data_IF_255347724573
#
_entry.id   IF_255347724573
#
_cell.length_a   1.000
_cell.length_b   1.000
_cell.length_c   1.000
_cell.angle_alpha   90.00
_cell.angle_beta   90.00
_cell.angle_gamma   90.00
#
_symmetry.space_group_name_H-M   'P 1'
#
loop_
_entity.id
_entity.type
_entity.pdbx_description
1 polymer ?
#
# COMPACT_ATOMS: atom_id res chain seq x y z
N UNK A 1 24.01 22.35 -1.09
CA UNK A 1 25.10 20.91 -1.00
C UNK A 1 25.68 21.11 -1.63
N UNK A 2 27.34 21.31 -1.21
CA UNK A 2 28.46 21.58 -1.88
C UNK A 2 28.95 20.66 -2.75
N UNK A 3 29.18 20.24 -3.98
CA UNK A 3 30.19 19.09 -4.50
C UNK A 3 31.06 18.88 -3.74
N UNK A 4 31.23 17.76 -2.97
CA UNK A 4 31.99 16.89 -2.37
C UNK A 4 32.04 15.49 -3.01
N UNK A 5 32.47 15.38 -4.27
CA UNK A 5 33.53 14.20 -4.52
C UNK A 5 33.66 13.42 -3.68
N UNK A 6 33.00 12.62 -3.10
CA UNK A 6 32.91 11.07 -2.25
C UNK A 6 33.35 9.75 -2.92
N UNK A 7 35.08 9.72 -3.28
CA UNK A 7 35.86 8.13 -3.68
C UNK A 7 35.60 7.54 -2.57
N UNK A 8 34.10 6.48 -2.32
CA UNK A 8 34.32 5.60 -1.29
C UNK A 8 35.43 4.74 -1.37
N UNK A 9 36.74 5.07 -1.05
CA UNK A 9 37.73 3.64 -1.40
C UNK A 9 37.40 3.17 -2.90
N UNK A 10 37.92 1.26 -2.81
CA UNK A 10 37.88 0.95 -3.71
C UNK A 10 36.56 0.18 -4.08
N UNK A 11 36.35 -0.57 -5.07
CA UNK A 11 34.99 -1.67 -5.36
C UNK A 11 35.42 -2.25 -4.46
N UNK A 12 36.38 -3.36 -3.66
CA UNK A 12 35.88 -4.30 -2.84
C UNK A 12 35.93 -4.05 -1.62
N UNK A 13 36.50 -3.02 -1.25
CA UNK A 13 35.79 -1.82 -0.06
C UNK A 13 34.72 -1.70 0.12
N UNK A 14 33.82 -0.82 -0.40
CA UNK A 14 32.70 -0.53 -0.93
C UNK A 14 31.58 -2.10 -0.90
N UNK A 15 31.74 -3.07 -1.61
CA UNK A 15 31.48 -4.14 -1.17
C UNK A 15 31.23 -4.83 0.39
N UNK A 16 32.26 -4.41 1.05
CA UNK A 16 32.51 -5.09 2.32
C UNK A 16 32.08 -4.20 2.94
N UNK A 17 31.22 -3.00 2.38
CA UNK A 17 30.50 -1.77 3.84
C UNK A 17 29.10 -2.54 3.66
N UNK A 18 28.35 -2.81 1.73
CA UNK A 18 26.94 -3.21 1.41
C UNK A 18 26.49 -4.70 2.14
N UNK A 19 28.19 -5.15 2.27
CA UNK A 19 27.77 -6.72 3.05
C UNK A 19 27.15 -6.47 4.49
N UNK A 20 28.00 -5.18 4.86
CA UNK A 20 27.39 -5.10 6.41
C UNK A 20 26.05 -4.62 6.34
N UNK A 21 25.54 -3.39 5.67
CA UNK A 21 24.08 -3.10 6.00
C UNK A 21 22.91 -3.78 5.89
N UNK A 22 22.67 -4.82 5.94
CA UNK A 22 21.97 -5.58 6.34
C UNK A 22 21.30 -5.92 7.61
N UNK A 23 22.54 -5.53 8.41
CA UNK A 23 22.42 -5.47 10.19
C UNK A 23 22.33 -4.37 10.58
N UNK A 24 22.12 -3.50 10.26
CA UNK A 24 21.56 -2.06 10.18
C UNK A 24 20.29 -2.28 10.63
N UNK A 25 19.69 -1.52 11.52
CA UNK A 25 18.22 -0.72 11.71
C UNK A 25 17.84 -0.45 10.77
N UNK A 26 16.63 -0.85 10.24
CA UNK A 26 15.51 0.41 9.46
C UNK A 26 15.03 1.88 9.94
N UNK A 27 14.74 2.77 9.44
CA UNK A 27 14.35 4.01 9.66
C UNK A 27 12.51 3.18 9.91
N UNK A 28 12.01 3.81 10.94
CA UNK A 28 10.60 3.94 10.87
C UNK A 28 9.50 4.56 9.80
N UNK A 29 8.58 4.04 9.25
CA UNK A 29 7.82 4.94 8.49
C UNK A 29 7.72 6.19 8.54
N UNK A 30 8.32 6.84 7.28
CA UNK A 30 8.07 8.16 7.15
C UNK A 30 9.57 8.78 7.98
N UNK A 31 10.55 8.55 8.87
CA UNK A 31 11.59 8.73 9.00
C UNK A 31 12.52 8.52 8.29
N UNK A 32 13.85 8.98 8.32
CA UNK A 32 15.26 8.62 8.12
C UNK A 32 16.07 8.39 8.77
N UNK A 33 17.32 7.33 8.98
CA UNK A 33 18.00 7.22 10.25
C UNK A 33 19.57 7.64 9.15
N UNK A 34 20.50 8.21 9.65
CA UNK A 34 21.51 8.46 9.33
C UNK A 34 22.73 6.99 10.06
N UNK A 35 23.52 6.04 8.88
CA UNK A 35 24.51 5.57 9.50
C UNK A 35 25.95 5.62 9.13
N UNK A 36 26.91 4.89 9.75
CA UNK A 36 27.79 5.39 9.59
C UNK A 36 29.01 3.81 10.07
N UNK A 37 29.65 3.19 8.89
CA UNK A 37 30.25 2.00 8.79
C UNK A 37 31.64 2.03 7.99
N UNK A 38 32.41 1.62 8.57
CA UNK A 38 33.90 2.07 7.72
C UNK A 38 34.47 2.74 7.73
N UNK A 39 33.81 4.48 8.03
CA UNK A 39 34.58 5.77 8.03
C UNK A 39 33.44 5.84 6.57
N UNK A 40 32.47 5.26 5.90
CA UNK A 40 31.56 5.69 4.84
C UNK A 40 30.27 5.54 6.00
N UNK A 41 29.34 6.72 5.44
CA UNK A 41 28.44 7.20 5.76
C UNK A 41 27.04 7.24 5.18
N UNK A 42 25.74 6.78 5.08
CA UNK A 42 24.67 6.94 4.22
C UNK A 42 23.48 6.58 5.06
N UNK A 43 22.54 6.57 4.16
CA UNK A 43 20.81 6.69 5.24
C UNK A 43 20.38 5.52 4.92
N UNK A 44 19.40 5.12 6.17
CA UNK A 44 18.49 4.44 6.35
C UNK A 44 17.20 4.90 5.82
N UNK A 45 16.25 4.29 5.24
CA UNK A 45 14.80 4.49 4.88
C UNK A 45 13.88 3.67 5.44
N UNK A 46 12.31 3.52 5.46
CA UNK A 46 11.91 2.07 5.31
C UNK A 46 12.65 1.10 4.61
N UNK A 47 13.09 0.41 5.01
CA UNK A 47 13.44 -1.31 4.33
C UNK A 47 14.40 -1.04 3.13
N UNK A 48 14.87 -0.09 3.45
CA UNK A 48 16.22 0.06 2.43
C UNK A 48 16.92 0.99 3.13
N UNK A 49 18.37 0.50 3.25
CA UNK A 49 19.61 1.61 2.78
C UNK A 49 20.00 2.08 1.99
N UNK A 50 20.23 3.60 1.77
CA UNK A 50 20.90 4.11 0.75
C UNK A 50 22.34 4.05 0.97
N UNK A 51 23.07 4.24 -0.19
CA UNK A 51 24.59 4.40 0.08
C UNK A 51 24.76 5.09 -0.92
N UNK A 52 25.19 6.59 -1.06
CA UNK A 52 25.33 7.31 -2.45
C UNK A 52 27.26 7.28 -2.24
N UNK A 53 27.30 6.38 -3.53
CA UNK A 53 28.51 5.71 -3.93
C UNK A 53 29.40 7.17 -4.73
N UNK A 54 28.72 8.11 -5.54
CA UNK A 54 29.73 9.09 -6.14
C UNK A 54 28.47 10.08 -6.55
N UNK A 55 29.13 11.39 -6.38
CA UNK A 55 28.32 12.80 -7.24
C UNK A 55 29.45 13.16 -8.31
N UNK A 56 29.90 13.38 -9.52
CA UNK A 56 30.69 14.07 -10.21
C UNK A 56 30.24 14.44 -11.18
N UNK A 57 30.51 15.86 -11.97
CA UNK A 57 30.01 16.57 -13.27
C UNK A 57 30.82 15.67 -14.44
N UNK A 58 31.94 14.98 -14.08
CA UNK A 58 32.29 13.94 -15.35
C UNK A 58 31.68 12.48 -14.96
N UNK A 59 30.71 12.53 -15.79
CA UNK A 59 30.02 11.31 -15.97
C UNK A 59 30.76 10.08 -16.56
N UNK A 60 31.98 9.86 -17.19
CA UNK A 60 32.98 8.71 -17.35
C UNK A 60 33.33 8.23 -16.12
N UNK A 61 34.12 9.14 -14.83
CA UNK A 61 34.65 9.04 -14.06
C UNK A 61 33.29 7.89 -12.79
N UNK A 62 32.35 8.52 -13.26
CA UNK A 62 30.98 7.46 -12.05
C UNK A 62 30.61 6.38 -12.75
N UNK A 63 30.46 5.95 -13.97
CA UNK A 63 30.47 5.21 -14.97
C UNK A 63 31.57 4.36 -14.76
N UNK A 64 32.94 4.58 -14.37
CA UNK A 64 34.08 3.80 -14.19
C UNK A 64 34.27 3.27 -12.76
N UNK A 65 33.78 3.99 -11.93
CA UNK A 65 33.49 3.41 -10.79
C UNK A 65 32.42 2.42 -10.31
N UNK A 66 31.35 2.62 -11.02
CA UNK A 66 30.28 2.14 -11.17
C UNK A 66 30.66 0.34 -12.19
N UNK A 67 31.41 0.53 -13.04
CA UNK A 67 31.49 -0.52 -13.62
C UNK A 67 32.26 -1.74 -12.75
N UNK A 68 33.31 -0.40 -12.00
CA UNK A 68 34.41 -1.42 -10.86
C UNK A 68 33.54 -2.08 -10.18
N UNK A 69 32.68 -1.53 -9.01
CA UNK A 69 31.73 -1.96 -8.46
C UNK A 69 31.09 -3.25 -9.03
N UNK A 70 30.36 -3.02 -9.85
CA UNK A 70 29.48 -4.29 -10.72
C UNK A 70 30.20 -5.52 -11.13
N UNK A 71 31.44 -5.31 -12.00
CA UNK A 71 32.53 -6.46 -11.63
C UNK A 71 33.08 -6.89 -10.61
N UNK A 72 32.90 -6.43 -9.29
CA UNK A 72 33.53 -6.88 -7.95
C UNK A 72 32.12 -7.34 -7.77
N UNK A 73 31.15 -7.15 -7.70
CA UNK A 73 29.93 -7.86 -7.29
C UNK A 73 29.53 -9.01 -7.95
N UNK A 74 29.85 -9.53 -9.32
CA UNK A 74 29.83 -10.46 -10.27
C UNK A 74 30.75 -11.26 -9.40
N UNK A 75 31.90 -11.03 -9.41
CA UNK A 75 32.86 -12.21 -8.64
C UNK A 75 32.49 -12.70 -7.31
N UNK A 76 31.82 -11.35 -6.61
CA UNK A 76 31.20 -12.48 -4.98
C UNK A 76 30.72 -12.39 -5.03
N UNK A 77 28.77 -12.13 -5.70
CA UNK A 77 27.83 -12.75 -5.47
C UNK A 77 27.50 -13.24 -7.09
N UNK A 78 27.89 -13.80 -7.59
CA UNK A 78 27.90 -14.29 -9.11
C UNK A 78 26.51 -13.51 -9.84
N UNK A 79 25.51 -13.81 -10.52
CA UNK A 79 25.10 -13.53 -12.19
C UNK A 79 24.28 -12.34 -11.13
N UNK A 80 24.47 -11.09 -12.25
CA UNK A 80 23.47 -9.67 -11.94
C UNK A 80 22.20 -10.01 -12.79
N UNK A 81 20.63 -9.28 -12.30
CA UNK A 81 19.87 -9.50 -13.15
C UNK A 81 19.95 -7.46 -13.53
N UNK A 82 19.01 -7.24 -14.00
CA UNK A 82 18.20 -6.20 -14.63
C UNK A 82 16.97 -6.04 -13.80
N UNK A 83 16.63 -4.57 -12.95
CA UNK A 83 15.61 -3.84 -12.70
C UNK A 83 15.09 -2.78 -13.32
N UNK A 84 13.79 -3.06 -13.83
CA UNK A 84 13.30 -1.94 -14.76
C UNK A 84 12.46 -0.88 -14.00
N UNK A 85 12.49 -0.13 -13.63
CA UNK A 85 11.29 0.80 -12.85
C UNK A 85 10.22 0.95 -13.75
N UNK A 86 9.98 0.86 -14.96
CA UNK A 86 9.37 0.89 -15.81
C UNK A 86 8.37 -0.19 -15.75
N UNK A 87 9.03 -1.73 -15.26
CA UNK A 87 8.17 -2.58 -14.99
C UNK A 87 7.67 -2.89 -13.78
N UNK A 88 7.86 -1.97 -12.70
CA UNK A 88 7.36 -1.83 -11.88
C UNK A 88 5.78 -1.45 -11.54
N UNK A 89 4.72 -1.65 -11.03
CA UNK A 89 3.45 -1.31 -10.30
C UNK A 89 3.29 0.49 -10.45
N UNK A 90 3.18 1.09 -11.29
CA UNK A 90 3.11 2.39 -11.04
C UNK A 90 2.46 3.23 -9.93
N UNK A 91 2.79 4.04 -9.47
CA UNK A 91 2.60 4.92 -7.98
C UNK A 91 0.92 5.27 -7.61
N UNK A 92 0.65 5.76 -8.84
CA UNK A 92 -1.33 5.93 -9.34
C UNK A 92 -1.77 4.87 -8.83
N UNK A 93 -1.10 3.29 -9.71
CA UNK A 93 -2.21 2.28 -9.37
C UNK A 93 -2.77 1.62 -7.96
N UNK A 94 -3.83 1.01 -7.58
CA UNK A 94 -3.85 0.90 -6.29
C UNK A 94 -3.21 -0.65 -5.74
N UNK A 95 -2.39 -1.62 -7.43
CA UNK A 95 -1.74 -2.88 -6.60
C UNK A 95 -0.58 -2.26 -6.62
N UNK A 96 0.10 -0.75 -6.80
CA UNK A 96 1.69 -0.40 -6.29
C UNK A 96 1.50 -0.56 -4.86
N UNK A 97 0.80 -0.52 -3.64
CA UNK A 97 0.78 -1.16 -2.33
C UNK A 97 1.35 -2.89 -2.31
N UNK A 98 1.23 -3.09 -3.28
CA UNK A 98 1.15 -4.59 -3.34
C UNK A 98 2.17 -5.31 -4.20
N UNK A 99 2.78 -4.45 -4.67
CA UNK A 99 4.42 -4.66 -5.40
C UNK A 99 5.14 -4.36 -4.38
N UNK A 100 5.64 -5.72 -4.18
CA UNK A 100 7.40 -5.27 -3.11
C UNK A 100 7.95 -4.56 -3.64
N UNK A 101 8.37 -4.38 -5.24
CA UNK A 101 9.28 -3.92 -5.77
C UNK A 101 8.78 -1.77 -6.03
N UNK A 102 7.79 -1.72 -5.56
CA UNK A 102 7.14 -0.54 -5.72
C UNK A 102 8.07 0.88 -4.68
N UNK A 103 8.75 0.33 -3.91
CA UNK A 103 9.39 1.00 -3.00
C UNK A 103 10.84 1.27 -3.85
N UNK A 104 11.93 0.10 -4.17
CA UNK A 104 12.84 0.51 -4.84
C UNK A 104 13.03 1.09 -5.92
N UNK A 105 11.56 1.09 -7.02
CA UNK A 105 11.96 1.72 -7.89
C UNK A 105 11.25 3.14 -7.60
N UNK A 106 10.63 3.45 -7.03
CA UNK A 106 9.50 5.04 -6.24
C UNK A 106 11.70 5.24 -5.62
N UNK A 107 12.52 4.71 -4.91
CA UNK A 107 13.62 5.18 -4.59
C UNK A 107 14.75 5.81 -5.85
N UNK A 108 14.74 4.48 -6.74
CA UNK A 108 15.32 5.06 -7.86
C UNK A 108 14.78 5.81 -8.59
N UNK A 109 13.55 5.94 -8.92
CA UNK A 109 13.01 7.41 -9.78
C UNK A 109 13.06 8.62 -8.86
N UNK A 110 13.10 8.68 -7.61
CA UNK A 110 13.29 9.73 -7.55
C UNK A 110 14.97 10.72 -7.22
N UNK A 111 15.55 9.35 -7.64
CA UNK A 111 17.15 9.72 -7.88
C UNK A 111 17.71 10.26 -9.49
N UNK A 112 16.42 9.82 -9.95
CA UNK A 112 17.01 9.97 -11.59
C UNK A 112 16.78 8.93 -12.21
N UNK A 113 17.03 7.70 -11.63
CA UNK A 113 17.20 6.23 -12.36
C UNK A 113 15.71 5.98 -12.52
N UNK A 114 15.93 5.49 -14.24
CA UNK A 114 14.97 4.60 -14.90
C UNK A 114 15.32 2.75 -14.57
N UNK A 115 16.60 2.38 -14.27
CA UNK A 115 17.03 1.07 -13.86
C UNK A 115 18.49 0.86 -13.30
N UNK A 116 18.54 -0.08 -12.74
CA UNK A 116 19.24 -0.87 -12.05
C UNK A 116 20.32 -2.41 -12.44
N UNK A 117 21.36 -2.31 -12.08
CA UNK A 117 21.76 -3.62 -11.85
C UNK A 117 21.59 -4.42 -10.46
N UNK A 118 21.62 -5.65 -10.32
CA UNK A 118 21.01 -6.26 -9.51
C UNK A 118 21.66 -7.46 -8.91
N UNK A 119 22.37 -7.69 -7.44
CA UNK A 119 22.41 -9.05 -7.39
C UNK A 119 21.83 -9.53 -5.86
N UNK A 120 21.39 -10.51 -5.83
CA UNK A 120 21.24 -11.68 -4.72
C UNK A 120 22.18 -11.39 -3.42
N UNK A 121 22.11 -11.22 -2.33
CA UNK A 121 23.28 -12.03 -1.43
C UNK A 121 22.54 -12.24 0.07
N UNK A 122 22.64 -13.76 0.58
CA UNK A 122 21.89 -14.21 1.45
C UNK A 122 20.18 -13.51 1.36
N UNK A 123 19.95 -13.37 2.58
CA UNK A 123 18.61 -12.85 2.16
C UNK A 123 18.59 -10.89 1.51
N UNK A 124 19.50 -10.49 0.95
CA UNK A 124 19.38 -9.21 0.78
C UNK A 124 19.78 -9.32 -0.62
N UNK A 125 19.56 -7.96 -0.87
CA UNK A 125 19.52 -7.24 -2.26
C UNK A 125 20.26 -6.62 -2.43
N UNK A 126 21.39 -5.99 -3.57
CA UNK A 126 22.05 -4.61 -4.00
C UNK A 126 21.39 -4.12 -5.14
N UNK A 127 20.75 -3.19 -5.45
CA UNK A 127 20.44 -2.09 -6.57
C UNK A 127 21.92 -1.21 -7.44
N UNK A 128 22.49 -1.14 -7.79
CA UNK A 128 23.08 -0.61 -8.51
C UNK A 128 22.72 0.50 -9.48
N UNK A 129 22.60 2.28 -9.06
CA UNK A 129 22.69 2.74 -9.76
C UNK A 129 23.16 3.63 -10.30
N UNK A 130 22.58 4.14 -11.92
CA UNK A 130 23.66 5.27 -11.87
C UNK A 130 22.98 6.86 -12.81
N UNK A 131 22.95 7.78 -12.35
CA UNK A 131 21.83 8.48 -12.88
C UNK A 131 22.62 9.66 -13.92
N UNK A 132 23.02 9.39 -15.09
CA UNK A 132 23.96 10.82 -15.76
C UNK A 132 23.66 11.95 -16.54
N UNK A 133 22.47 12.32 -15.77
CA UNK A 133 21.54 13.69 -15.57
C UNK A 133 21.03 14.30 -14.66
N UNK A 134 21.68 14.21 -13.68
CA UNK A 134 20.84 14.42 -12.22
C UNK A 134 20.53 16.01 -12.21
N UNK A 135 19.72 16.97 -11.53
CA UNK A 135 19.11 18.37 -11.48
C UNK A 135 20.45 19.15 -11.41
N UNK A 136 21.25 18.98 -10.44
CA UNK A 136 22.46 19.37 -10.03
C UNK A 136 23.57 19.62 -11.00
N UNK A 137 23.08 18.78 -12.32
CA UNK A 137 24.40 18.66 -13.67
C UNK A 137 25.47 17.64 -13.13
N UNK A 138 25.47 17.25 -12.30
CA UNK A 138 26.87 15.83 -11.83
C UNK A 138 26.00 14.71 -11.83
N UNK A 139 26.45 13.25 -12.52
CA UNK A 139 26.14 12.22 -12.23
C UNK A 139 26.14 11.98 -10.99
N UNK A 140 25.20 11.02 -10.73
CA UNK A 140 25.43 10.12 -9.27
C UNK A 140 25.44 8.85 -9.36
N UNK A 141 26.10 7.80 -8.81
CA UNK A 141 25.73 6.58 -8.43
C UNK A 141 25.59 6.09 -7.32
N UNK A 142 25.04 5.39 -7.12
CA UNK A 142 23.66 4.95 -5.54
C UNK A 142 23.63 3.36 -5.21
N UNK A 143 23.71 2.54 -4.37
CA UNK A 143 23.41 1.69 -4.04
C UNK A 143 22.31 1.36 -2.97
N UNK A 144 21.40 0.91 -3.48
CA UNK A 144 20.65 0.64 -2.52
C UNK A 144 20.03 -0.95 -2.02
N UNK A 145 20.42 -1.39 -0.74
CA UNK A 145 20.48 -2.21 0.34
C UNK A 145 18.85 -2.94 0.69
N UNK A 146 18.12 -3.56 0.25
CA UNK A 146 17.07 -3.79 1.03
C UNK A 146 16.75 -5.62 0.67
N UNK A 147 15.96 -6.34 1.21
CA UNK A 147 15.82 -7.79 1.54
C UNK A 147 15.59 -8.28 0.17
N UNK A 148 15.63 -9.53 -0.27
CA UNK A 148 15.67 -9.86 -1.82
C UNK A 148 14.11 -10.35 -1.86
N UNK A 149 13.58 -10.22 -0.74
CA UNK A 149 12.12 -10.85 -1.13
C UNK A 149 11.31 -9.62 -1.86
N UNK A 150 11.98 -8.26 -1.54
CA UNK A 150 11.59 -6.85 -2.48
C UNK A 150 11.56 -6.84 -3.65
N UNK A 151 12.14 -8.20 -4.95
CA UNK A 151 12.42 -8.51 -5.73
C UNK A 151 11.96 -9.34 -6.72
N UNK A 152 11.25 -9.85 -5.44
CA UNK A 152 9.88 -11.20 -5.98
C UNK A 152 8.97 -10.37 -6.90
N UNK A 153 8.54 -11.02 -7.97
CA UNK A 153 7.70 -10.80 -8.76
C UNK A 153 6.09 -10.29 -7.69
N UNK A 154 5.60 -9.71 -8.26
CA UNK A 154 4.01 -9.51 -7.51
C UNK A 154 3.30 -10.87 -7.40
N UNK A 155 3.78 -11.69 -6.29
CA UNK A 155 2.80 -12.78 -6.29
C UNK A 155 1.60 -12.22 -6.80
N UNK A 156 0.38 -13.16 -7.87
CA UNK A 156 -0.26 -12.31 -8.54
C UNK A 156 -1.72 -12.81 -7.73
N UNK A 157 -1.41 -12.44 -6.45
CA UNK A 157 -2.77 -12.27 -5.51
C UNK A 157 -3.46 -11.88 -5.29
N UNK A 158 -3.64 -10.40 -6.81
CA UNK A 158 -4.83 -9.97 -7.40
C UNK A 158 -5.43 -10.80 -8.17
N UNK A 159 -4.81 -11.47 -8.83
CA UNK A 159 -5.22 -12.86 -9.81
C UNK A 159 -5.91 -14.08 -9.42
N UNK A 160 -4.89 -14.33 -8.37
CA UNK A 160 -5.31 -15.73 -7.35
C UNK A 160 -6.51 -15.00 -6.18
N UNK A 161 -6.78 -14.07 -5.72
CA UNK A 161 -7.42 -13.14 -5.03
C UNK A 161 -8.86 -12.88 -5.69
N UNK A 162 -8.81 -12.71 -7.00
CA UNK A 162 -9.29 -12.07 -8.37
C UNK A 162 -10.42 -14.19 -8.49
N UNK A 163 -9.32 -14.66 -9.00
CA UNK A 163 -9.98 -16.05 -9.25
C UNK A 163 -10.96 -17.09 -7.87
N UNK A 164 -9.95 -16.59 -6.78
CA UNK A 164 -11.16 -17.37 -5.41
C UNK A 164 -12.11 -16.51 -5.22
N UNK A 165 -12.59 -15.50 -5.59
CA UNK A 165 -13.33 -14.20 -5.30
C UNK A 165 -14.64 -14.65 -6.68
N UNK A 166 -14.51 -14.72 -7.92
CA UNK A 166 -14.98 -15.19 -8.62
C UNK A 166 -15.32 -16.69 -8.39
N UNK A 167 -14.58 -17.57 -7.78
CA UNK A 167 -14.93 -19.19 -7.27
C UNK A 167 -16.09 -18.70 -6.20
N UNK A 168 -15.68 -17.93 -5.75
CA UNK A 168 -17.01 -17.91 -4.32
C UNK A 168 -18.00 -17.46 -4.76
N UNK A 169 -18.15 -15.66 -5.81
CA UNK A 169 -19.47 -15.79 -6.39
C UNK A 169 -19.98 -16.53 -7.28
N UNK A 170 -18.97 -17.75 -8.14
CA UNK A 170 -19.62 -18.82 -8.89
C UNK A 170 -20.57 -19.35 -8.21
N UNK A 171 -19.87 -19.83 -6.59
CA UNK A 171 -20.46 -20.97 -5.67
C UNK A 171 -21.72 -20.17 -4.83
N UNK A 172 -21.63 -18.59 -4.60
CA UNK A 172 -22.74 -18.06 -4.48
C UNK A 172 -24.22 -18.23 -5.25
N UNK A 173 -23.34 -17.79 -6.26
CA UNK A 173 -24.59 -18.01 -7.31
C UNK A 173 -25.54 -18.66 -7.66
N UNK A 174 -25.35 -20.03 -7.06
CA UNK A 174 -25.84 -21.27 -7.49
C UNK A 174 -26.77 -21.28 -5.70
N UNK A 175 -26.26 -20.48 -4.86
CA UNK A 175 -27.18 -20.63 -3.51
C UNK A 175 -28.94 -19.81 -4.05
N UNK A 176 -29.86 -20.39 -4.22
CA UNK A 176 -30.81 -19.50 -4.31
C UNK A 176 -31.06 -18.97 -3.03
N UNK A 177 -32.08 -17.56 -3.47
CA UNK A 177 -32.71 -16.77 -3.06
C UNK A 177 -33.37 -17.41 -1.69
N UNK A 178 -32.46 -17.16 -0.33
CA UNK A 178 -33.42 -17.25 0.82
C UNK A 178 -33.15 -15.89 1.52
N UNK A 179 -34.41 -15.33 1.94
CA UNK A 179 -34.68 -14.20 2.46
C UNK A 179 -34.34 -14.88 4.38
N UNK A 180 -33.37 -14.96 4.53
CA UNK A 180 -32.82 -15.17 5.95
C UNK A 180 -33.48 -14.15 7.20
N UNK A 181 -34.46 -14.31 7.84
CA UNK A 181 -34.54 -13.99 9.23
C UNK A 181 -33.00 -13.17 10.11
N UNK A 182 -33.56 -11.77 10.71
CA UNK A 182 -32.42 -10.70 11.02
C UNK A 182 -31.83 -11.61 12.63
N UNK A 183 -32.70 -12.37 13.18
CA UNK A 183 -32.39 -12.60 14.78
C UNK A 183 -30.91 -13.44 14.53
N UNK A 184 -30.83 -14.44 13.48
CA UNK A 184 -29.40 -15.46 13.68
C UNK A 184 -28.00 -15.04 13.14
N UNK A 185 -28.55 -13.48 12.24
CA UNK A 185 -27.30 -13.48 11.81
C UNK A 185 -26.19 -12.51 12.95
N UNK A 186 -26.72 -11.81 13.95
CA UNK A 186 -25.77 -10.70 14.49
C UNK A 186 -24.89 -11.43 15.31
N UNK A 187 -25.58 -12.95 15.82
CA UNK A 187 -25.01 -13.82 16.98
C UNK A 187 -23.62 -14.48 16.16
N UNK A 188 -23.93 -14.65 14.89
CA UNK A 188 -22.96 -15.36 13.77
C UNK A 188 -21.61 -14.58 13.64
N UNK A 189 -22.10 -13.28 13.35
CA UNK A 189 -21.33 -12.02 12.70
C UNK A 189 -19.99 -11.91 14.17
N UNK A 190 -20.80 -11.87 15.46
CA UNK A 190 -20.03 -11.10 16.86
C UNK A 190 -19.01 -12.81 16.70
N UNK A 191 -19.62 -14.07 16.46
CA UNK A 191 -18.86 -15.02 16.98
C UNK A 191 -17.79 -15.63 15.89
N UNK A 192 -17.89 -14.81 14.29
CA UNK A 192 -16.80 -14.39 13.35
C UNK A 192 -15.18 -13.43 13.75
N UNK A 193 -15.83 -12.68 14.60
CA UNK A 193 -14.73 -11.92 15.15
C UNK A 193 -13.67 -12.54 16.26
N UNK A 194 -14.86 -13.52 17.00
CA UNK A 194 -14.03 -14.01 18.34
C UNK A 194 -13.97 -15.24 18.05
N UNK A 195 -13.64 -15.86 16.94
CA UNK A 195 -13.36 -17.20 16.20
C UNK A 195 -11.87 -17.23 16.76
N UNK A 196 -10.82 -16.14 16.55
CA UNK A 196 -9.70 -16.27 16.09
C UNK A 196 -9.28 -16.61 14.65
N UNK A 197 -9.82 -17.28 14.09
CA UNK A 197 -9.59 -17.48 12.80
C UNK A 197 -9.67 -16.18 11.49
N UNK A 198 -8.18 -16.10 10.87
CA UNK A 198 -8.14 -15.09 10.14
C UNK A 198 -9.12 -14.89 8.93
N UNK A 199 -9.62 -16.33 8.53
CA UNK A 199 -10.40 -15.55 7.33
C UNK A 199 -11.80 -15.65 8.07
N UNK A 200 -12.26 -15.79 8.68
CA UNK A 200 -13.31 -15.51 9.52
C UNK A 200 -13.69 -13.89 10.06
N UNK A 201 -12.51 -13.36 10.68
CA UNK A 201 -12.56 -12.25 11.08
C UNK A 201 -12.36 -11.01 9.81
N UNK A 202 -11.69 -11.35 8.66
CA UNK A 202 -11.69 -10.85 7.51
C UNK A 202 -12.99 -10.93 6.96
N UNK A 203 -13.78 -11.82 6.98
CA UNK A 203 -14.90 -11.97 6.51
C UNK A 203 -16.40 -10.93 7.10
N UNK A 204 -15.93 -10.80 8.39
CA UNK A 204 -16.83 -9.97 9.38
C UNK A 204 -16.25 -8.43 9.11
N UNK A 205 -15.36 -8.63 8.98
CA UNK A 205 -15.02 -6.95 8.68
C UNK A 205 -15.58 -6.51 7.68
N UNK A 206 -15.46 -7.28 5.95
CA UNK A 206 -16.09 -6.82 5.00
C UNK A 206 -17.49 -6.87 5.28
N UNK A 207 -18.53 -7.51 6.23
CA UNK A 207 -20.02 -7.31 6.49
C UNK A 207 -20.01 -6.34 7.24
N UNK A 208 -18.87 -5.76 8.54
CA UNK A 208 -19.41 -4.79 8.93
C UNK A 208 -19.64 -3.41 7.97
N UNK A 209 -18.20 -3.16 7.13
CA UNK A 209 -17.84 -2.15 6.45
C UNK A 209 -18.96 -1.76 5.51
N UNK A 210 -19.17 -3.20 4.54
CA UNK A 210 -20.47 -2.94 3.64
C UNK A 210 -22.19 -3.22 3.88
N UNK A 211 -22.75 -2.92 5.81
CA UNK A 211 -23.61 -2.65 6.06
C UNK A 211 -24.00 -1.72 6.56
N UNK A 212 -25.13 -1.02 5.84
CA UNK A 212 -25.78 0.59 6.63
C UNK A 212 -26.98 0.18 7.79
N UNK A 213 -26.72 -1.46 8.22
CA UNK A 213 -27.92 -1.56 8.78
C UNK A 213 -27.07 -1.74 10.66
N UNK A 214 -27.46 -0.74 11.54
CA UNK A 214 -26.70 0.03 12.57
C UNK A 214 -28.00 -1.40 13.74
N UNK A 215 -28.58 -1.89 13.25
CA UNK A 215 -29.23 -3.08 14.29
C UNK A 215 -28.75 -4.47 13.56
N UNK A 216 -27.92 -4.90 12.71
CA UNK A 216 -27.42 -5.58 12.21
C UNK A 216 -25.80 -5.71 13.59
N UNK A 217 -25.17 -4.55 13.43
CA UNK A 217 -23.68 -4.16 14.02
C UNK A 217 -24.07 -3.92 15.32
N UNK A 218 -25.11 -3.96 15.76
CA UNK A 218 -24.97 -3.03 17.20
C UNK A 218 -24.81 -4.19 18.49
N UNK A 219 -24.91 -5.73 17.98
CA UNK A 219 -24.21 -6.78 19.01
C UNK A 219 -22.74 -6.66 18.79
N UNK A 220 -22.38 -6.72 17.85
CA UNK A 220 -20.97 -6.42 17.50
C UNK A 220 -20.13 -5.57 18.12
N UNK A 221 -20.87 -4.00 18.37
CA UNK A 221 -20.62 -2.80 18.56
C UNK A 221 -20.25 -3.15 20.48
N UNK A 222 -21.82 -3.44 20.88
CA UNK A 222 -21.53 -3.67 22.25
C UNK A 222 -19.97 -4.67 22.88
N UNK A 223 -19.68 -5.23 21.98
CA UNK A 223 -18.57 -6.20 22.70
C UNK A 223 -17.24 -5.57 21.55
N UNK A 224 -17.09 -4.51 21.51
CA UNK A 224 -16.08 -4.04 20.79
C UNK A 224 -14.93 -4.04 21.41
N UNK A 225 -14.72 -4.08 23.08
CA UNK A 225 -13.28 -4.45 23.62
C UNK A 225 -12.82 -5.59 23.09
N UNK A 226 -13.89 -6.80 23.04
CA UNK A 226 -13.17 -8.25 23.06
C UNK A 226 -13.02 -8.44 21.57
N UNK A 227 -14.03 -7.14 20.65
CA UNK A 227 -13.35 -7.38 18.85
C UNK A 227 -12.17 -6.84 18.68
N UNK A 228 -11.54 -5.95 19.25
CA UNK A 228 -10.31 -5.25 19.35
C UNK A 228 -8.98 -5.88 19.92
N UNK A 229 -9.62 -6.87 20.78
CA UNK A 229 -8.66 -8.01 21.47
C UNK A 229 -8.46 -9.43 20.23
N UNK A 230 -9.29 -9.40 20.33
CA UNK A 230 -9.75 -11.16 19.09
C UNK A 230 -8.57 -10.48 17.80
N UNK A 231 -8.54 -8.74 17.22
CA UNK A 231 -8.34 -8.65 16.11
C UNK A 231 -6.79 -8.57 16.37
N UNK A 232 -6.29 -8.06 17.43
CA UNK A 232 -4.69 -8.15 18.21
C UNK A 232 -4.03 -9.13 17.80
N UNK A 233 -5.09 -10.52 19.01
CA UNK A 233 -4.58 -11.70 18.90
C UNK A 233 -4.76 -12.22 17.37
N UNK A 234 -5.40 -12.23 16.63
CA UNK A 234 -5.03 -12.71 15.28
C UNK A 234 -4.30 -11.95 14.40
N UNK A 235 -3.26 -10.86 14.82
CA UNK A 235 -2.25 -9.97 13.83
C UNK A 235 -2.79 -9.19 13.11
N UNK A 236 -4.04 -8.52 13.30
CA UNK A 236 -4.59 -7.72 12.36
C UNK A 236 -3.95 -6.36 12.89
N UNK A 237 -3.06 -5.55 11.64
CA UNK A 237 -2.93 -4.05 12.28
C UNK A 237 -3.91 -3.20 11.97
N UNK A 238 -4.32 -2.02 12.76
CA UNK A 238 -5.26 -1.42 12.89
C UNK A 238 -4.06 0.31 12.32
N UNK A 239 -4.50 0.54 11.05
CA UNK A 239 -3.81 1.64 10.65
C UNK A 239 -4.42 2.59 9.38
N UNK A 240 -4.07 4.01 9.39
CA UNK A 240 -5.25 4.74 8.57
C UNK A 240 -5.28 4.74 7.13
N UNK A 241 -6.68 4.39 6.91
CA UNK A 241 -7.33 4.18 5.37
C UNK A 241 -7.37 2.46 5.39
N UNK A 242 -7.16 1.69 6.49
CA UNK A 242 -6.94 -0.09 5.56
C UNK A 242 -8.75 -0.11 6.48
N UNK A 243 -8.85 -1.45 5.86
CA UNK A 243 -10.11 -1.92 5.98
C UNK A 243 -10.47 -2.43 7.60
N UNK A 244 -9.82 -2.57 8.15
CA UNK A 244 -9.80 -2.61 10.10
C UNK A 244 -10.15 -1.73 10.50
N UNK A 245 -8.83 -0.45 10.30
CA UNK A 245 -9.93 0.95 10.80
C UNK A 245 -11.05 1.42 10.33
N UNK A 246 -11.88 1.31 9.55
CA UNK A 246 -12.78 1.71 9.02
C UNK A 246 -13.89 0.60 9.64
N UNK A 247 -13.82 -0.25 9.98
CA UNK A 247 -14.73 -1.27 10.43
C UNK A 247 -14.74 -1.25 11.92
N UNK A 248 -13.74 -0.97 12.52
CA UNK A 248 -13.70 -0.30 13.97
C UNK A 248 -14.15 1.51 14.43
N UNK A 249 -13.88 1.63 13.37
CA UNK A 249 -14.73 3.16 13.33
C UNK A 249 -16.02 3.14 12.92
N UNK A 250 -16.70 2.21 12.28
CA UNK A 250 -18.25 1.95 11.84
C UNK A 250 -18.98 1.61 13.39
N UNK A 251 -17.90 0.53 13.95
CA UNK A 251 -18.54 -0.05 15.08
C UNK A 251 -18.83 1.26 16.16
N UNK A 252 -17.45 2.04 17.00
CA UNK A 252 -17.40 2.60 17.21
C UNK A 252 -18.68 3.87 17.07
N UNK A 253 -19.13 4.25 15.65
CA UNK A 253 -20.18 4.95 15.53
C UNK A 253 -21.81 4.42 16.68
N UNK A 254 -21.22 3.35 15.44
CA UNK A 254 -22.69 2.15 16.09
C UNK A 254 -23.04 2.11 17.94
N UNK A 255 -21.98 2.28 18.61
CA UNK A 255 -21.58 2.10 20.07
C UNK A 255 -22.22 3.26 20.27
N UNK A 256 -21.98 4.85 19.84
CA UNK A 256 -21.92 5.88 20.33
C UNK A 256 -23.63 6.42 19.72
N UNK A 257 -24.19 6.01 19.20
CA UNK A 257 -25.37 5.81 18.74
C UNK A 257 -25.66 6.78 17.60
N UNK A 258 -24.25 7.53 16.79
CA UNK A 258 -23.76 8.18 15.63
C UNK A 258 -24.45 7.45 14.35
N UNK A 259 -24.87 8.22 13.39
CA UNK A 259 -25.14 7.64 12.14
C UNK A 259 -23.92 7.55 11.37
N UNK A 260 -23.75 5.75 10.58
CA UNK A 260 -23.08 5.68 9.70
C UNK A 260 -22.21 6.10 8.94
N UNK A 261 -23.44 6.97 7.97
CA UNK A 261 -22.70 7.53 6.55
C UNK A 261 -21.95 8.82 7.42
N UNK A 262 -21.20 9.18 8.63
CA UNK A 262 -20.33 9.43 9.16
C UNK A 262 -18.84 9.07 8.35
N UNK A 263 -19.07 7.57 7.85
CA UNK A 263 -17.61 7.47 7.36
C UNK A 263 -17.55 7.60 5.53
N UNK A 264 -18.94 8.11 5.26
CA UNK A 264 -18.49 8.18 4.07
C UNK A 264 -17.27 8.89 2.88
N UNK A 265 -16.89 9.89 3.76
CA UNK A 265 -15.44 11.11 3.43
C UNK A 265 -14.82 9.83 3.74
N UNK A 266 -14.82 8.84 3.83
CA UNK A 266 -13.50 8.29 4.41
C UNK A 266 -13.53 6.81 3.78
N UNK A 267 -14.55 6.57 2.63
CA UNK A 267 -14.51 5.12 2.11
C UNK A 267 -15.29 5.68 0.90
N UNK A 268 -14.43 4.78 -0.49
CA UNK A 268 -15.03 4.55 -1.48
C UNK A 268 -16.23 3.61 -1.81
N UNK A 269 -17.89 4.65 -1.78
CA UNK A 269 -18.69 3.96 -1.64
C UNK A 269 -19.51 4.04 -3.24
N UNK A 270 -19.53 2.98 -4.15
CA UNK A 270 -21.21 3.74 -4.77
C UNK A 270 -22.40 3.71 -4.30
N UNK A 271 -22.53 5.17 -4.73
CA UNK A 271 -23.94 5.57 -4.14
C UNK A 271 -24.93 5.00 -4.66
N UNK A 272 -24.81 4.29 -5.84
CA UNK A 272 -26.08 4.00 -6.05
C UNK A 272 -26.37 2.33 -5.78
N UNK A 273 -25.84 1.63 -5.44
CA UNK A 273 -25.12 0.48 -4.43
C UNK A 273 -26.15 0.84 -2.83
N UNK A 274 -25.56 1.59 -2.62
CA UNK A 274 -26.19 2.35 -1.46
C UNK A 274 -27.49 3.05 -1.56
N UNK A 275 -28.31 3.02 -2.44
CA UNK A 275 -29.42 3.91 -2.68
C UNK A 275 -30.09 2.30 -2.99
N UNK A 276 -29.58 1.25 -3.61
CA UNK A 276 -30.71 0.15 -4.27
C UNK A 276 -30.84 -0.62 -2.40
N UNK A 277 -29.63 -0.13 -1.48
CA UNK A 277 -29.77 -1.17 -0.35
C UNK A 277 -30.38 -0.14 0.32
N UNK A 278 -31.02 0.87 0.17
CA UNK A 278 -31.95 1.87 0.81
C UNK A 278 -31.22 2.82 1.95
N UNK A 279 -29.65 2.62 2.16
CA UNK A 279 -28.99 3.66 2.77
C UNK A 279 -28.93 5.21 2.78
N UNK A 280 -29.41 5.65 0.93
CA UNK A 280 -29.46 6.72 0.97
C UNK A 280 -29.97 7.14 -0.35
N UNK A 281 -30.58 8.37 -0.36
CA UNK A 281 -31.51 8.14 -1.67
C UNK A 281 -30.27 9.04 -2.70
N UNK A 282 -30.61 9.34 -3.78
CA UNK A 282 -29.81 10.38 -4.87
C UNK A 282 -30.86 11.41 -5.08
N UNK A 283 -30.76 12.31 -4.62
CA UNK A 283 -31.57 14.01 -4.41
C UNK A 283 -31.62 14.21 -6.40
N UNK A 284 -30.35 14.58 -6.66
CA UNK A 284 -30.07 14.98 -8.05
C UNK A 284 -28.91 14.38 -8.55
N UNK A 285 -28.65 14.23 -10.41
CA UNK A 285 -27.61 13.41 -10.77
C UNK A 285 -27.41 14.92 -11.93
N UNK A 286 -26.39 15.18 -12.12
CA UNK A 286 -26.00 16.16 -13.34
C UNK A 286 -24.64 15.76 -13.87
N UNK A 287 -24.67 16.67 -15.08
CA UNK A 287 -23.76 16.12 -15.95
C UNK A 287 -23.06 17.30 -16.59
N UNK A 288 -21.65 18.25 -16.75
CA UNK A 288 -21.77 19.06 -16.62
C UNK A 288 -20.95 19.37 -18.24
N UNK A 289 -21.05 18.34 -18.96
CA UNK A 289 -20.89 18.13 -20.47
C UNK A 289 -21.23 16.37 -21.35
N UNK A 290 -21.85 16.11 -22.09
CA UNK A 290 -21.51 14.90 -22.75
C UNK A 290 -20.39 14.28 -22.62
N UNK A 291 -20.50 13.15 -21.87
CA UNK A 291 -19.28 12.11 -21.86
C UNK A 291 -18.96 12.61 -20.41
N UNK A 292 -19.03 14.01 -19.58
CA UNK A 292 -18.80 14.01 -18.44
C UNK A 292 -19.37 12.96 -17.27
N UNK A 293 -18.44 12.69 -16.21
CA UNK A 293 -18.89 11.88 -15.37
C UNK A 293 -19.75 12.77 -14.33
N UNK A 294 -21.35 11.65 -14.03
CA UNK A 294 -22.27 12.30 -12.96
C UNK A 294 -21.96 13.13 -11.48
N UNK A 295 -22.08 14.12 -11.39
CA UNK A 295 -22.20 14.83 -9.91
C UNK A 295 -23.26 14.36 -9.40
N UNK A 296 -23.73 13.56 -8.08
CA UNK A 296 -24.50 13.62 -7.58
C UNK A 296 -24.63 14.07 -6.61
N UNK A 297 -26.06 14.59 -6.17
CA UNK A 297 -26.01 14.58 -4.76
C UNK A 297 -26.67 13.71 -3.95
N UNK A 298 -26.66 13.18 -2.73
CA UNK A 298 -26.92 12.03 -1.86
C UNK A 298 -27.57 12.24 -0.50
N UNK A 299 -28.65 12.02 0.00
CA UNK A 299 -28.80 12.16 1.38
C UNK A 299 -28.89 10.77 1.79
N UNK A 300 -28.36 10.94 3.33
CA UNK A 300 -28.53 9.78 3.86
C UNK A 300 -30.27 9.74 4.58
N UNK A 301 -30.59 8.78 4.20
CA UNK A 301 -32.15 8.07 4.80
C UNK A 301 -32.44 8.01 6.45
N UNK A 302 -30.99 7.94 6.85
CA UNK A 302 -31.03 7.39 8.47
C UNK A 302 -30.73 9.12 9.19
N UNK A 303 -30.32 9.81 8.57
CA UNK A 303 -30.01 11.44 9.42
C UNK A 303 -30.28 12.54 8.64
N UNK A 304 -30.47 12.00 7.02
CA UNK A 304 -30.85 13.65 6.12
C UNK A 304 -29.30 14.11 5.81
N UNK A 305 -28.28 13.45 6.58
CA UNK A 305 -26.96 14.42 6.22
C UNK A 305 -26.70 14.33 4.23
N UNK A 306 -26.76 15.27 3.69
CA UNK A 306 -26.31 15.41 2.39
C UNK A 306 -24.59 15.46 2.22
N UNK A 307 -24.57 15.19 0.83
CA UNK A 307 -23.11 14.99 0.15
C UNK A 307 -23.27 15.12 -1.27
N UNK A 308 -21.54 15.53 -1.81
CA UNK A 308 -21.90 16.21 -3.25
C UNK A 308 -20.96 14.38 -3.20
N UNK A 309 -21.38 13.58 -4.04
CA UNK A 309 -20.74 12.96 -5.00
C UNK A 309 -19.94 12.67 -6.11
N UNK A 310 -18.76 12.67 -6.16
CA UNK A 310 -17.97 12.69 -7.43
C UNK A 310 -17.79 10.97 -7.71
N UNK A 311 -18.03 10.64 -8.68
CA UNK A 311 -16.85 9.81 -9.57
C UNK A 311 -15.97 10.10 -10.35
N UNK A 312 -15.27 9.12 -9.66
CA UNK A 312 -13.46 8.68 -10.51
C UNK A 312 -13.66 7.70 -11.18
N UNK A 313 -12.84 7.62 -12.07
CA UNK A 313 -12.23 6.10 -12.47
C UNK A 313 -10.61 6.29 -12.79
N UNK A 314 -10.16 5.92 -12.53
CA UNK A 314 -8.52 5.89 -12.82
C UNK A 314 -7.90 4.18 -13.28
N UNK A 315 -8.36 3.38 -12.04
CA UNK A 315 -7.88 1.73 -12.54
C UNK A 315 -9.40 1.18 -12.09
N UNK A 316 -10.37 1.33 -11.41
CA UNK A 316 -11.67 1.21 -10.87
C UNK A 316 -12.34 2.11 -10.78
N UNK A 317 -13.80 2.13 -10.98
CA UNK A 317 -14.57 3.01 -10.64
C UNK A 317 -14.71 3.22 -9.17
N UNK A 318 -14.28 4.70 -8.70
CA UNK A 318 -14.45 5.07 -7.34
C UNK A 318 -15.32 6.21 -7.20
N UNK A 319 -15.51 6.85 -6.06
CA UNK A 319 -16.37 7.50 -5.08
C UNK A 319 -15.78 8.55 -3.91
N UNK A 320 -16.11 9.65 -4.53
CA UNK A 320 -15.58 10.87 -3.50
C UNK A 320 -17.04 11.11 -2.82
N UNK A 321 -17.04 11.48 -1.54
CA UNK A 321 -18.13 11.37 -0.84
C UNK A 321 -17.69 13.15 -0.37
N UNK A 322 -18.02 14.40 -0.20
CA UNK A 322 -18.16 15.58 0.46
C UNK A 322 -19.19 15.79 0.98
N UNK A 323 -19.33 16.20 2.49
CA UNK A 323 -20.17 16.58 3.47
C UNK A 323 -20.77 17.99 2.58
N UNK A 324 -22.11 18.24 2.77
CA UNK A 324 -22.78 19.48 2.45
C UNK A 324 -22.71 20.24 3.91
N UNK A 325 -22.49 20.88 4.11
CA UNK A 325 -22.64 22.09 5.32
C UNK A 325 -23.86 22.79 5.48
#
# INVERSE_FOLDING_TARGET
>A
MTAHFVEHGTPAEILDVIAQLPALPYAAPGEQLDWSVAGHEGESFDRVHMFGLASHPDTARVRELATGVAVAADRRWGKRHRFDCAAVTPKNDPAHILDPRAVPAAALQAMGATQAEVWRFGDSALLLAVNSRHASGAALCVALVLEASYLEEPVDRLAVADAEMDARIRRAGKGGSRRRRAAGVSSELLQDFLSRDRTRISSAIDVVNGSGDPALLAPVAAELRAVLAALQAADFVIVDGNPVELAVDRLEIVRSGGCLCATYPRRSADPQREADAGWVGIESETRSAPGARPQRVVVCTSCGALFDVEEGEYHATWWKWVPRA
#
